data_IF_381677764201
#
_entry.id   IF_381677764201
#
_cell.length_a   1.000
_cell.length_b   1.000
_cell.length_c   1.000
_cell.angle_alpha   90.00
_cell.angle_beta   90.00
_cell.angle_gamma   90.00
#
_symmetry.space_group_name_H-M   'P 1'
#
loop_
_entity.id
_entity.type
_entity.pdbx_description
1 polymer ?
#
# COMPACT_ATOMS: atom_id res chain seq x y z
N UNK A 1 -4.05 -0.84 -16.14
CA UNK A 1 -3.75 -0.67 -14.67
C UNK A 1 -3.12 0.38 -14.20
N UNK A 2 -3.27 1.10 -13.51
CA UNK A 2 -2.61 2.34 -12.41
C UNK A 2 -1.79 1.13 -11.21
N UNK A 3 -0.75 2.34 -10.59
CA UNK A 3 -0.31 1.81 -9.46
C UNK A 3 -0.43 2.60 -8.28
N UNK A 4 -0.89 2.84 -7.15
CA UNK A 4 -1.78 3.40 -6.36
C UNK A 4 -0.42 3.29 -4.60
N UNK A 5 0.13 4.22 -4.46
CA UNK A 5 1.20 4.36 -3.28
C UNK A 5 0.53 5.15 -2.13
N UNK A 6 -0.05 4.13 -1.00
CA UNK A 6 0.00 4.63 0.36
C UNK A 6 0.77 5.46 0.97
N UNK A 7 0.76 6.65 1.01
CA UNK A 7 1.53 7.10 1.83
C UNK A 7 1.20 8.41 3.27
N UNK A 8 2.46 9.21 3.78
CA UNK A 8 1.96 10.04 4.79
C UNK A 8 3.07 11.19 4.91
N UNK A 9 2.67 12.61 4.94
CA UNK A 9 3.20 13.06 5.15
C UNK A 9 4.85 13.68 5.32
N UNK A 10 5.23 12.31 6.81
CA UNK A 10 6.41 11.93 7.71
C UNK A 10 7.05 10.73 6.82
N UNK A 11 6.84 10.44 5.77
CA UNK A 11 7.26 9.00 4.90
C UNK A 11 7.91 9.56 3.94
N UNK A 12 8.83 10.70 3.97
CA UNK A 12 9.13 11.41 2.16
C UNK A 12 10.51 9.67 2.03
N UNK A 13 11.61 9.47 3.25
CA UNK A 13 12.57 9.08 3.36
C UNK A 13 12.13 7.33 2.49
N UNK A 14 10.93 6.96 3.22
CA UNK A 14 10.54 5.47 2.38
C UNK A 14 10.03 5.77 0.74
N UNK A 15 8.84 6.47 0.69
CA UNK A 15 8.58 7.29 -0.57
C UNK A 15 9.84 7.24 -1.48
N UNK A 16 11.28 8.12 -1.07
CA UNK A 16 11.51 8.25 -2.00
C UNK A 16 12.61 7.07 -2.51
N UNK A 17 13.02 6.18 -2.18
CA UNK A 17 13.53 4.76 -1.70
C UNK A 17 12.54 4.29 -2.60
N UNK A 18 11.22 4.23 -2.64
CA UNK A 18 9.97 3.26 -3.50
C UNK A 18 10.08 3.70 -4.74
N UNK A 19 10.41 5.28 -5.02
CA UNK A 19 10.18 5.43 -6.35
C UNK A 19 11.54 5.72 -7.30
N UNK A 20 12.79 5.13 -6.30
CA UNK A 20 13.90 5.41 -7.02
C UNK A 20 14.19 3.80 -7.53
N UNK A 21 13.54 2.96 -7.01
CA UNK A 21 13.79 1.69 -7.45
C UNK A 21 12.61 1.68 -8.58
N UNK A 22 11.68 2.05 -8.51
CA UNK A 22 10.62 2.40 -9.95
C UNK A 22 11.15 2.86 -10.83
N UNK A 23 11.61 3.70 -11.06
CA UNK A 23 12.35 4.80 -11.80
C UNK A 23 13.53 4.66 -12.85
N UNK A 24 13.76 3.49 -11.75
CA UNK A 24 15.09 2.69 -12.47
C UNK A 24 14.85 1.02 -13.89
N UNK A 25 13.63 1.17 -14.34
CA UNK A 25 12.96 0.25 -14.75
C UNK A 25 12.59 0.83 -15.73
N UNK A 26 12.87 0.32 -17.33
CA UNK A 26 12.53 0.77 -18.03
C UNK A 26 10.98 1.32 -18.52
N UNK A 27 10.08 0.18 -17.84
CA UNK A 27 8.71 0.38 -18.15
C UNK A 27 8.16 1.16 -16.82
N UNK A 28 8.96 1.45 -16.55
CA UNK A 28 8.71 3.25 -15.08
C UNK A 28 7.38 4.01 -16.08
N UNK A 29 7.56 4.37 -17.32
CA UNK A 29 6.42 4.97 -17.85
C UNK A 29 5.41 4.71 -18.36
N UNK A 30 5.34 3.14 -18.51
CA UNK A 30 4.39 2.93 -19.19
C UNK A 30 2.91 2.97 -18.09
N UNK A 31 2.85 2.95 -16.44
CA UNK A 31 2.29 3.24 -15.48
C UNK A 31 2.03 4.51 -14.82
N UNK A 32 0.76 5.00 -15.14
CA UNK A 32 0.60 5.62 -14.01
C UNK A 32 0.27 5.35 -12.36
N UNK A 33 0.87 6.19 -11.60
CA UNK A 33 1.45 6.08 -10.51
C UNK A 33 0.68 7.24 -9.69
N UNK A 34 0.01 7.05 -8.59
CA UNK A 34 -0.77 7.78 -7.83
C UNK A 34 -0.36 7.46 -6.23
N UNK A 35 0.38 9.24 -5.85
CA UNK A 35 1.04 8.57 -4.09
C UNK A 35 -0.28 9.51 -3.33
N UNK A 36 -1.10 8.98 -2.67
CA UNK A 36 -1.90 9.32 -1.42
C UNK A 36 -0.92 9.63 -0.53
N UNK A 37 -0.95 11.08 -0.10
CA UNK A 37 -0.13 10.78 0.55
C UNK A 37 -0.87 11.93 2.08
N UNK A 38 -1.62 11.48 2.93
CA UNK A 38 -2.00 11.30 3.93
C UNK A 38 -1.53 12.78 5.31
N UNK A 39 -2.05 13.43 5.61
CA UNK A 39 -1.30 13.80 7.34
C UNK A 39 -1.47 15.19 6.75
N UNK A 40 -1.64 16.01 5.80
CA UNK A 40 -1.73 17.72 5.25
C UNK A 40 -2.91 18.32 6.24
N UNK A 41 -2.99 18.42 7.13
CA UNK A 41 -4.36 18.71 7.58
C UNK A 41 -4.34 20.30 7.48
N UNK A 42 -3.21 20.96 6.79
CA UNK A 42 -3.30 22.40 6.82
C UNK A 42 -4.52 22.73 5.22
N UNK A 43 -4.70 21.80 4.03
CA UNK A 43 -5.11 21.73 3.09
C UNK A 43 -6.64 21.67 3.70
N UNK A 44 -7.42 22.44 3.20
CA UNK A 44 -8.95 22.53 3.01
C UNK A 44 -9.42 21.26 1.83
N UNK A 45 -8.51 21.08 0.80
CA UNK A 45 -8.80 20.56 -0.09
C UNK A 45 -7.83 19.14 -0.67
N UNK A 46 -8.59 18.08 -1.68
CA UNK A 46 -7.15 18.20 -1.79
C UNK A 46 -6.09 18.68 -2.61
N UNK A 47 -4.82 18.18 -2.63
CA UNK A 47 -3.88 18.86 -3.63
C UNK A 47 -3.25 18.31 -4.47
N UNK A 48 -3.53 17.98 -5.63
CA UNK A 48 -2.55 17.51 -7.05
C UNK A 48 -1.20 18.14 -7.38
N UNK A 49 -0.31 17.64 -7.25
CA UNK A 49 1.04 17.72 -8.09
C UNK A 49 1.48 16.20 -9.78
N UNK A 50 1.40 17.07 -10.05
CA UNK A 50 1.97 16.04 -11.29
C UNK A 50 3.44 16.06 -11.70
N UNK A 51 4.25 15.25 -12.03
CA UNK A 51 5.59 15.07 -12.15
C UNK A 51 5.78 14.14 -13.40
N UNK A 52 5.56 14.09 -14.56
CA UNK A 52 5.64 12.96 -15.39
C UNK A 52 4.56 11.87 -15.06
N UNK A 53 4.43 10.77 -14.92
CA UNK A 53 4.09 9.86 -14.91
C UNK A 53 3.33 9.54 -12.95
N UNK A 54 4.32 10.68 -12.29
CA UNK A 54 3.60 10.66 -11.16
C UNK A 54 2.67 11.47 -10.39
N UNK A 55 1.51 11.66 -10.02
CA UNK A 55 0.55 12.23 -9.66
C UNK A 55 0.44 12.15 -7.93
N UNK A 56 1.20 13.12 -7.06
CA UNK A 56 0.96 12.75 -5.84
C UNK A 56 -0.44 14.05 -5.14
N UNK A 57 -0.73 13.28 -4.54
CA UNK A 57 -1.95 13.77 -4.02
C UNK A 57 -1.81 13.68 -2.49
N UNK A 58 -2.03 15.21 -2.02
CA UNK A 58 -1.83 15.54 -0.57
C UNK A 58 -3.73 15.31 0.17
N UNK A 59 -3.75 14.41 0.83
CA UNK A 59 -4.82 14.50 1.17
C UNK A 59 -5.02 15.39 3.03
N UNK A 60 -5.83 15.83 3.27
CA UNK A 60 -6.40 16.62 4.23
C UNK A 60 -6.91 15.75 5.81
N UNK A 61 -6.35 14.21 5.22
CA UNK A 61 -7.10 13.03 6.79
C UNK A 61 -5.81 12.15 6.65
N UNK A 62 -5.64 11.11 8.29
CA UNK A 62 -4.99 10.25 8.04
C UNK A 62 -5.24 8.87 8.12
N UNK A 63 -5.43 7.73 7.72
CA UNK A 63 -6.20 6.21 7.86
C UNK A 63 -5.30 5.01 7.98
N UNK A 64 -4.18 5.53 7.92
CA UNK A 64 -2.89 4.83 7.72
C UNK A 64 -3.02 4.19 6.28
N UNK A 65 -2.99 2.74 6.15
CA UNK A 65 -3.51 2.02 5.14
C UNK A 65 -4.37 1.93 4.33
N UNK A 66 -5.13 2.84 4.37
CA UNK A 66 -6.56 3.17 3.45
C UNK A 66 -6.40 3.95 3.36
N UNK A 67 -5.94 4.85 3.46
CA UNK A 67 -5.65 6.70 2.89
C UNK A 67 -5.82 6.92 1.50
N UNK A 68 -5.34 5.67 0.97
CA UNK A 68 -5.47 5.57 -0.81
C UNK A 68 -6.46 5.29 -1.18
N UNK A 69 -7.50 3.98 -0.60
CA UNK A 69 -8.65 3.79 -1.02
C UNK A 69 -9.20 4.47 -0.73
N UNK A 70 -9.69 5.89 0.50
CA UNK A 70 -10.37 6.77 0.49
C UNK A 70 -9.89 7.42 -0.68
N UNK A 71 -8.92 7.67 -1.07
CA UNK A 71 -8.16 8.85 -1.81
C UNK A 71 -9.25 8.52 -3.31
N UNK A 72 -9.07 7.15 -3.87
CA UNK A 72 -10.14 6.50 -4.96
C UNK A 72 -11.24 6.22 -4.54
N UNK A 73 -11.89 6.07 -3.34
CA UNK A 73 -13.17 6.38 -3.72
C UNK A 73 -14.13 7.72 -3.82
N UNK A 74 -13.40 8.77 -3.00
CA UNK A 74 -13.35 10.24 -3.20
C UNK A 74 -13.43 10.72 -4.37
N UNK A 75 -12.35 10.69 -5.11
CA UNK A 75 -11.98 10.96 -6.53
C UNK A 75 -12.23 10.43 -7.43
N UNK A 76 -12.22 9.29 -7.76
CA UNK A 76 -12.12 8.16 -8.97
C UNK A 76 -13.47 7.59 -8.39
N UNK A 77 -14.57 7.32 -8.20
CA UNK A 77 -15.69 6.38 -7.99
C UNK A 77 -16.03 6.58 -8.77
N UNK A 78 -16.52 7.61 -10.15
CA UNK A 78 -16.70 6.82 -11.61
C UNK A 78 -16.00 5.99 -12.37
N UNK A 79 -15.00 5.73 -12.18
CA UNK A 79 -13.65 5.00 -13.09
C UNK A 79 -14.24 3.13 -12.35
N UNK A 80 -15.39 2.82 -12.87
CA UNK A 80 -15.37 1.42 -12.09
C UNK A 80 -15.31 0.50 -13.15
N UNK A 81 -14.20 0.79 -14.12
CA UNK A 81 -13.70 -0.36 -14.92
C UNK A 81 -12.28 -0.09 -15.00
N UNK A 82 -11.59 0.17 -14.19
CA UNK A 82 -10.36 0.64 -13.43
C UNK A 82 -9.32 -0.46 -12.88
N UNK A 83 -8.32 -0.87 -12.76
CA UNK A 83 -8.09 -2.11 -11.72
C UNK A 83 -6.57 -0.95 -11.37
N UNK A 84 -6.46 -1.36 -9.90
CA UNK A 84 -5.31 -0.59 -8.97
C UNK A 84 -4.68 -2.00 -8.51
N UNK A 85 -2.95 -1.63 -8.67
CA UNK A 85 -2.37 -2.58 -7.89
C UNK A 85 -2.28 -1.33 -6.76
N UNK A 86 -2.29 -1.49 -5.89
CA UNK A 86 -2.09 -1.45 -4.60
C UNK A 86 -0.77 -1.64 -3.77
N UNK A 87 0.13 -0.75 -3.09
CA UNK A 87 0.88 -0.91 -2.15
C UNK A 87 1.21 -0.08 -1.20
N UNK A 88 1.90 0.03 -0.27
CA UNK A 88 2.57 1.34 0.73
C UNK A 88 4.09 1.88 0.09
N UNK A 89 4.10 2.75 0.68
CA UNK A 89 5.52 3.88 0.18
C UNK A 89 6.84 3.48 1.23
N UNK A 90 6.48 2.11 2.01
CA UNK A 90 7.72 1.18 2.73
C UNK A 90 7.84 0.22 1.96
N UNK A 91 7.39 0.28 0.61
CA UNK A 91 7.84 -0.79 -0.46
C UNK A 91 8.96 -0.65 -1.21
N UNK A 92 10.06 -1.80 -1.96
CA UNK A 92 10.78 -1.53 -2.98
C UNK A 92 10.52 -1.97 -4.02
N UNK A 93 10.53 -1.79 -5.38
CA UNK A 93 10.27 -2.77 -6.25
C UNK A 93 11.44 -3.43 -7.00
N UNK A 94 11.80 -5.26 -7.17
CA UNK A 94 12.55 -5.60 -8.00
C UNK A 94 12.79 -5.43 -9.65
N UNK A 95 13.50 -6.03 -10.31
CA UNK A 95 13.96 -5.69 -11.84
C UNK A 95 12.47 -6.46 -12.93
N UNK A 96 12.06 -7.43 -11.70
CA UNK A 96 11.04 -8.09 -12.58
C UNK A 96 9.65 -7.24 -12.01
N UNK A 97 9.12 -6.55 -11.43
CA UNK A 97 8.38 -6.30 -11.02
C UNK A 97 7.27 -5.99 -11.78
N UNK A 98 7.66 -4.96 -12.79
CA UNK A 98 6.56 -4.37 -14.26
C UNK A 98 6.01 -5.57 -14.92
N UNK A 99 7.20 -6.42 -15.14
CA UNK A 99 6.56 -7.59 -16.03
C UNK A 99 5.75 -8.63 -15.43
N UNK A 100 5.82 -9.02 -14.07
CA UNK A 100 4.69 -9.71 -13.34
C UNK A 100 3.83 -8.69 -13.13
N UNK A 101 3.77 -7.38 -13.06
CA UNK A 101 2.45 -6.67 -13.10
C UNK A 101 1.80 -7.03 -14.46
N UNK A 102 2.50 -6.48 -15.24
CA UNK A 102 1.39 -6.87 -17.03
C UNK A 102 1.01 -8.09 -17.09
N UNK A 103 1.48 -9.08 -16.40
CA UNK A 103 0.90 -10.63 -16.64
C UNK A 103 0.14 -10.89 -16.40
N UNK A 104 -0.31 -10.48 -15.05
CA UNK A 104 -1.65 -11.01 -14.24
C UNK A 104 -3.02 -10.88 -15.18
N UNK A 105 -3.39 -12.17 -14.74
CA UNK A 105 -4.82 -12.27 -15.37
C UNK A 105 -5.76 -12.04 -14.39
N UNK A 106 -6.61 -10.55 -14.95
CA UNK A 106 -7.84 -10.11 -14.37
C UNK A 106 -8.79 -10.44 -14.40
N UNK A 107 -9.23 -11.50 -15.29
CA UNK A 107 -10.42 -12.49 -15.74
C UNK A 107 -11.54 -13.05 -14.39
N UNK A 108 -12.39 -12.36 -14.43
CA UNK A 108 -13.49 -12.71 -13.35
C UNK A 108 -13.01 -12.67 -11.95
N UNK A 109 -12.27 -11.39 -11.30
CA UNK A 109 -11.83 -10.99 -10.17
C UNK A 109 -11.81 -9.52 -9.68
N UNK A 110 -12.39 -9.38 -8.80
CA UNK A 110 -12.77 -7.73 -8.19
C UNK A 110 -11.14 -7.49 -7.57
N UNK A 111 -10.69 -8.45 -6.95
CA UNK A 111 -9.19 -8.30 -5.60
C UNK A 111 -8.25 -9.29 -6.57
N UNK A 112 -7.37 -9.10 -6.34
CA UNK A 112 -5.99 -10.55 -6.25
C UNK A 112 -5.23 -9.53 -5.22
N UNK A 113 -5.23 -10.72 -3.85
CA UNK A 113 -4.01 -10.57 -2.50
C UNK A 113 -2.50 -10.59 -3.18
N UNK A 114 -1.70 -10.36 -2.52
CA UNK A 114 -0.20 -10.94 -3.10
C UNK A 114 0.02 -12.08 -1.92
N UNK A 115 -0.04 -12.74 -1.26
CA UNK A 115 -0.06 -13.48 -0.19
C UNK A 115 -1.01 -14.05 0.74
N UNK A 116 -1.27 -15.52 0.49
CA UNK A 116 -2.13 -16.21 1.41
C UNK A 116 -2.52 -15.58 2.78
N UNK A 117 -1.30 -15.59 3.65
CA UNK A 117 -1.54 -15.35 4.86
C UNK A 117 -1.94 -13.74 5.20
N UNK A 118 -0.63 -13.14 5.37
CA UNK A 118 -1.24 -11.61 5.42
C UNK A 118 0.08 -10.60 4.21
N UNK A 119 -1.86 -9.99 3.78
CA UNK A 119 -1.19 -8.70 2.27
C UNK A 119 -0.76 -7.47 2.49
N UNK A 120 -1.25 -7.29 4.14
CA UNK A 120 -0.96 -6.08 4.53
C UNK A 120 -1.63 -4.87 3.21
N UNK A 121 -3.04 -4.94 3.31
CA UNK A 121 -4.20 -4.26 2.02
C UNK A 121 -2.93 -4.48 0.46
N UNK A 122 -1.92 -5.06 0.38
CA UNK A 122 -0.99 -4.98 -0.66
C UNK A 122 -1.91 -6.13 -2.29
N UNK A 123 -1.85 -5.33 -2.79
CA UNK A 123 -2.51 -6.34 -3.93
C UNK A 123 -3.55 -5.35 -4.84
N UNK A 124 -4.05 -6.11 -5.65
CA UNK A 124 -5.31 -5.28 -7.06
C UNK A 124 -6.59 -5.45 -6.87
N UNK A 125 -6.93 -4.30 -7.17
CA UNK A 125 -8.18 -3.82 -6.48
C UNK A 125 -8.86 -3.08 -7.67
N UNK A 126 -10.11 -3.48 -8.17
CA UNK A 126 -11.06 -2.64 -9.17
C UNK A 126 -11.75 -1.66 -8.49
N UNK A 127 -12.07 -0.60 -9.25
CA UNK A 127 -12.55 0.73 -8.86
C UNK A 127 -13.77 -0.05 -8.22
N UNK A 128 -14.57 -0.63 -8.79
CA UNK A 128 -15.96 -1.49 -7.92
C UNK A 128 -15.87 -1.95 -7.27
N UNK A 129 -14.93 -2.83 -6.80
CA UNK A 129 -15.17 -3.01 -5.34
C UNK A 129 -15.17 -2.65 -4.23
N UNK A 130 -13.97 -1.25 -4.30
CA UNK A 130 -13.85 -0.10 -3.62
C UNK A 130 -15.05 0.29 -3.55
N UNK A 131 -15.76 0.45 -4.40
CA UNK A 131 -17.01 1.77 -4.42
C UNK A 131 -17.66 1.02 -3.51
N UNK A 132 -17.93 -0.51 -3.70
CA UNK A 132 -18.75 -1.37 -2.88
C UNK A 132 -18.58 -1.35 -1.14
N UNK A 133 -17.08 -1.15 -1.12
CA UNK A 133 -16.90 -1.12 -0.07
C UNK A 133 -16.75 0.69 0.62
N UNK A 134 -16.84 1.54 -0.18
CA UNK A 134 -17.02 2.83 0.45
C UNK A 134 -17.81 3.29 1.85
N UNK A 135 -18.68 2.80 1.94
CA UNK A 135 -19.27 3.08 3.76
C UNK A 135 -18.64 2.53 4.42
N UNK A 136 -17.53 1.43 4.33
CA UNK A 136 -16.65 1.41 5.36
C UNK A 136 -15.25 1.68 5.22
N UNK A 137 -15.17 2.27 4.23
CA UNK A 137 -13.98 2.93 4.08
C UNK A 137 -13.84 3.99 4.23
N UNK A 138 -14.88 5.34 4.52
CA UNK A 138 -14.99 6.51 4.45
C UNK A 138 -15.28 6.14 6.04
N UNK A 139 -15.84 5.26 6.78
CA UNK A 139 -15.94 5.37 8.23
C UNK A 139 -14.78 5.43 9.09
N UNK A 140 -13.75 5.11 7.88
CA UNK A 140 -12.41 4.66 8.82
C UNK A 140 -11.15 5.87 8.24
N UNK A 141 -12.37 7.41 8.00
CA UNK A 141 -11.58 8.29 7.68
C UNK A 141 -11.04 9.13 9.22
N UNK A 142 -9.72 9.69 9.01
CA UNK A 142 -9.76 10.84 10.69
C UNK A 142 -9.60 9.84 11.79
N UNK A 143 -9.68 8.57 12.45
CA UNK A 143 -9.33 7.99 13.14
C UNK A 143 -8.49 8.90 14.03
N UNK A 144 -8.68 8.81 15.32
CA UNK A 144 -7.56 8.70 16.56
C UNK A 144 -5.95 7.91 16.00
N UNK A 145 -4.72 8.57 16.32
CA UNK A 145 -3.73 7.17 16.11
C UNK A 145 -4.03 6.01 17.02
N UNK A 146 -4.54 6.33 18.34
CA UNK A 146 -4.81 4.63 19.09
C UNK A 146 -5.67 4.36 18.46
N UNK A 147 -7.09 4.44 17.99
CA UNK A 147 -7.99 3.63 17.24
C UNK A 147 -7.29 3.01 15.97
N UNK A 148 -6.41 3.68 15.15
CA UNK A 148 -5.63 3.16 14.26
C UNK A 148 -4.26 2.46 14.34
N UNK A 149 -3.74 2.43 15.85
CA UNK A 149 -2.87 1.73 16.25
C UNK A 149 -3.75 0.08 16.71
N UNK A 150 -5.04 0.28 17.38
CA UNK A 150 -6.02 -0.76 17.58
C UNK A 150 -6.44 -1.32 16.26
N UNK A 151 -6.95 -0.87 14.89
CA UNK A 151 -6.99 -1.30 13.87
C UNK A 151 -5.92 -2.52 13.58
N UNK A 152 -4.65 -1.90 13.48
CA UNK A 152 -3.34 -2.74 12.93
C UNK A 152 -3.17 -4.14 13.83
N UNK A 153 -3.66 -3.71 14.93
CA UNK A 153 -3.15 -5.04 16.20
C UNK A 153 -4.37 -5.62 16.33
N UNK A 154 -5.73 -5.79 15.33
CA UNK A 154 -6.81 -6.23 15.09
C UNK A 154 -6.97 -7.06 13.33
N UNK A 155 -6.88 -8.15 13.34
CA UNK A 155 -6.45 -8.80 12.72
C UNK A 155 -7.96 -8.96 11.61
N UNK A 156 -9.35 -8.79 11.84
CA UNK A 156 -10.40 -8.71 11.20
C UNK A 156 -10.04 -7.38 9.81
N UNK A 157 -9.43 -6.50 10.21
CA UNK A 157 -9.49 -5.02 9.73
C UNK A 157 -8.31 -5.07 8.47
N UNK A 158 -7.03 -5.73 8.81
CA UNK A 158 -6.26 -5.92 7.80
C UNK A 158 -6.68 -6.65 6.19
N UNK A 159 -6.25 -6.65 5.52
CA UNK A 159 -7.13 -7.73 3.97
C UNK A 159 -8.92 -7.85 4.51
N UNK A 160 -9.64 -6.84 5.08
CA UNK A 160 -10.94 -6.61 5.03
C UNK A 160 -11.62 -7.27 3.78
N UNK A 161 -11.37 -6.14 2.64
CA UNK A 161 -11.75 -6.14 1.74
C UNK A 161 -11.69 -7.55 1.23
N UNK A 162 -9.95 -8.09 0.96
CA UNK A 162 -9.64 -9.39 0.31
C UNK A 162 -10.68 -10.67 1.09
N UNK A 163 -10.79 -10.33 2.36
CA UNK A 163 -11.58 -11.59 3.14
C UNK A 163 -13.01 -11.38 3.01
N UNK A 164 -13.78 -10.59 2.52
CA UNK A 164 -14.99 -10.32 1.93
C UNK A 164 -15.37 -10.18 0.54
N UNK A 165 -14.35 -9.88 -0.49
CA UNK A 165 -14.57 -10.12 -1.76
C UNK A 165 -14.51 -11.77 -2.25
N UNK A 166 -15.71 -12.24 -2.41
CA UNK A 166 -16.05 -13.43 -3.74
C UNK A 166 -15.56 -13.77 -4.26
N UNK A 167 -14.84 -13.10 -5.24
CA UNK A 167 -13.83 -13.01 -6.33
C UNK A 167 -12.59 -13.29 -5.84
N UNK A 168 -12.19 -12.90 -4.90
CA UNK A 168 -10.59 -12.71 -4.46
C UNK A 168 -9.95 -14.07 -5.00
N UNK A 169 -8.69 -13.59 -5.45
CA UNK A 169 -7.68 -14.48 -5.54
C UNK A 169 -6.53 -14.26 -5.02
N UNK A 170 -5.58 -15.43 -4.75
CA UNK A 170 -3.96 -15.33 -4.32
C UNK A 170 -3.43 -15.26 -5.56
N UNK A 171 -2.76 -14.52 -5.61
CA UNK A 171 -1.81 -14.43 -6.57
C UNK A 171 -0.69 -15.57 -6.61
N UNK A 172 -0.47 -16.27 -7.41
CA UNK A 172 0.35 -17.50 -8.01
C UNK A 172 0.20 -18.13 -6.43
N UNK A 173 -0.98 -18.13 -6.02
CA UNK A 173 -1.18 -19.09 -4.60
C UNK A 173 -0.09 -19.05 -3.75
N UNK A 174 0.69 -17.68 -3.79
CA UNK A 174 1.87 -17.42 -3.15
C UNK A 174 1.55 -17.52 -1.43
N UNK A 175 2.73 -18.05 -1.03
CA UNK A 175 2.28 -17.79 0.88
C UNK A 175 4.19 -17.99 1.35
N UNK A 176 4.22 -17.49 2.54
CA UNK A 176 5.47 -17.42 2.65
C UNK A 176 6.47 -16.19 2.24
N UNK A 177 6.30 -15.71 2.41
CA UNK A 177 7.54 -14.30 2.00
C UNK A 177 8.84 -14.61 2.97
N UNK A 178 10.28 -14.08 1.89
CA UNK A 178 11.30 -14.18 2.29
C UNK A 178 11.55 -13.68 3.04
N UNK A 179 12.10 -13.37 4.36
CA UNK A 179 12.46 -12.33 5.31
C UNK A 179 14.17 -12.22 5.44
N UNK A 180 14.63 -10.66 5.56
CA UNK A 180 15.80 -10.72 6.34
C UNK A 180 15.77 -10.71 7.49
N UNK A 181 17.20 -10.65 8.36
CA UNK A 181 17.50 -10.51 9.46
C UNK A 181 17.17 -8.77 10.13
N UNK A 182 17.07 -8.09 11.19
CA UNK A 182 16.82 -7.03 11.44
C UNK A 182 17.67 -6.05 11.35
N UNK A 183 17.45 -4.97 10.31
CA UNK A 183 18.63 -3.88 9.51
C UNK A 183 18.22 -2.34 9.86
N UNK A 184 18.89 -1.81 10.25
CA UNK A 184 18.62 -0.07 10.00
C UNK A 184 18.42 0.23 8.21
N UNK A 185 17.68 0.16 7.63
CA UNK A 185 17.37 -0.22 6.31
C UNK A 185 17.33 1.08 5.87
N UNK A 186 16.92 2.72 6.61
CA UNK A 186 17.05 3.47 6.19
C UNK A 186 18.09 4.64 7.05
N UNK A 187 19.07 3.66 7.67
CA UNK A 187 19.97 4.37 8.38
C UNK A 187 19.49 5.67 9.24
N UNK A 188 18.36 5.18 9.73
CA UNK A 188 17.68 6.23 10.77
C UNK A 188 17.41 5.60 12.18
N UNK A 189 17.78 5.07 12.36
CA UNK A 189 18.13 4.39 13.69
C UNK A 189 17.22 3.23 13.80
N UNK A 190 15.84 3.26 13.19
CA UNK A 190 15.58 2.21 13.13
C UNK A 190 15.00 0.65 12.83
N UNK A 191 15.24 -0.09 13.76
CA UNK A 191 15.39 -1.61 13.13
C UNK A 191 14.25 -2.02 12.29
N UNK A 192 14.46 -2.40 11.31
CA UNK A 192 13.42 -3.41 10.42
C UNK A 192 13.41 -4.56 9.42
N UNK A 193 12.58 -4.75 9.21
CA UNK A 193 12.43 -6.82 8.65
C UNK A 193 12.72 -5.89 7.30
N UNK A 194 12.87 -7.04 6.95
CA UNK A 194 12.68 -6.69 4.98
C UNK A 194 11.54 -8.13 4.69
N UNK A 195 10.32 -8.19 3.84
CA UNK A 195 9.63 -9.21 3.40
C UNK A 195 9.80 -9.25 2.08
N UNK A 196 10.29 -10.32 1.30
CA UNK A 196 10.39 -10.16 0.02
C UNK A 196 9.19 -11.08 -1.03
N UNK A 197 8.40 -10.44 -1.39
CA UNK A 197 7.34 -11.34 -2.20
C UNK A 197 7.64 -11.68 -3.38
N UNK A 198 8.37 -13.04 -3.78
CA UNK A 198 8.55 -13.48 -5.32
C UNK A 198 7.98 -13.27 -6.48
N UNK A 199 6.08 -13.69 -5.65
CA UNK A 199 5.36 -13.88 -7.07
C UNK A 199 5.01 -12.38 -7.57
N UNK A 200 5.44 -11.12 -6.96
CA UNK A 200 5.54 -9.61 -7.53
C UNK A 200 6.63 -9.04 -7.81
N UNK A 201 8.06 -9.83 -7.41
CA UNK A 201 9.48 -8.98 -7.30
C UNK A 201 9.30 -8.00 -6.46
N UNK A 202 8.86 -7.85 -5.47
CA UNK A 202 8.45 -7.03 -4.63
C UNK A 202 9.11 -7.10 -3.09
N UNK A 203 9.91 -6.20 -2.36
CA UNK A 203 10.14 -6.09 -0.89
C UNK A 203 9.11 -4.71 -0.52
N UNK A 204 8.97 -5.65 1.18
CA UNK A 204 7.76 -4.96 1.99
C UNK A 204 9.08 -4.70 3.04
N UNK A 205 9.46 -3.32 4.03
CA UNK A 205 10.46 -2.82 4.71
C UNK A 205 9.06 -2.37 6.07
N UNK A 206 9.46 -3.34 7.19
CA UNK A 206 8.06 -2.94 7.83
C UNK A 206 9.38 -2.62 9.38
N UNK A 207 8.74 -1.45 10.02
CA UNK A 207 9.18 -1.25 11.06
C UNK A 207 8.22 -2.46 11.85
N UNK A 208 9.36 -3.11 13.51
CA UNK A 208 8.62 -3.61 14.14
C UNK A 208 7.63 -5.03 14.30
N UNK A 209 8.07 -5.80 13.94
CA UNK A 209 7.42 -7.03 14.01
C UNK A 209 8.02 -7.87 15.71
N UNK A 210 7.23 -7.34 16.88
CA UNK A 210 7.93 -8.59 18.17
C UNK A 210 8.46 -7.42 19.31
N UNK A 211 8.33 -6.03 18.98
CA UNK A 211 8.96 -5.25 20.85
C UNK A 211 7.58 -4.80 21.51
N UNK A 212 6.81 -6.42 21.70
CA UNK A 212 5.99 -6.13 22.86
C UNK A 212 7.01 -6.97 23.78
N UNK A 213 7.87 -6.69 23.66
CA UNK A 213 8.93 -8.17 24.77
C UNK A 213 10.04 -7.23 25.19
N UNK A 214 10.75 -6.11 24.50
CA UNK A 214 11.87 -5.93 25.27
C UNK A 214 11.73 -4.39 25.10
N UNK A 215 11.33 -4.04 26.20
CA UNK A 215 11.65 -2.18 26.82
C UNK A 215 13.35 -2.21 26.61
N UNK A 216 14.11 -1.60 25.57
CA UNK A 216 15.44 -0.89 25.83
C UNK A 216 15.24 0.17 27.23
N UNK A 217 15.95 -0.74 28.17
CA UNK A 217 16.06 0.26 29.18
C UNK A 217 17.73 0.77 28.46
N UNK A 218 17.36 2.15 28.23
CA UNK A 218 18.57 3.22 28.67
C UNK A 218 18.88 3.49 29.56
N UNK A 219 20.12 2.80 29.99
CA UNK A 219 21.02 3.28 30.94
C UNK A 219 21.72 4.53 31.05
#
# INVERSE_FOLDING_TARGET
MKIIINSHCKSQVALTHLLDSMCKQKEFGDYQIIVFAGGYYHNKNYIATTDKNVTVIECNYNSIDLTAFIGLVELFNKSINEYYFYMHDTCKVGDNFYQKLKNIDLTNVSTIRINKGWSMNIGIYSQKILNDFSGFLISKKNNSDKYLTYLKNHPHIEDHIFKMDPTNKVLDNYENPKKSDLVDYYKTGTMRVVEYYENMDLYKIKANYGQQGQRIFRN
#
